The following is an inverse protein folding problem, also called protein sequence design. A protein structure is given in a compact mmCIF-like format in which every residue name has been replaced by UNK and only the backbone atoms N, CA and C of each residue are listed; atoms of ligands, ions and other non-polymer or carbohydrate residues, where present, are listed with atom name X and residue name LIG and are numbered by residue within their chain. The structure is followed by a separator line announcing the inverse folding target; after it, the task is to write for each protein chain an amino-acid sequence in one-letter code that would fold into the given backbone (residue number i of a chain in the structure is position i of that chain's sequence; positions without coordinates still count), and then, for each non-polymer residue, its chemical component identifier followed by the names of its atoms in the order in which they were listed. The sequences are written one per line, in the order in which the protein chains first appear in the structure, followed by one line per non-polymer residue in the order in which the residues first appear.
data_IF_119091093276
#
_entry.id   IF_119091093276
#
_cell.length_a   1.000
_cell.length_b   1.000
_cell.length_c   1.000
_cell.angle_alpha   90.00
_cell.angle_beta   90.00
_cell.angle_gamma   90.00
#
_symmetry.space_group_name_H-M   'P 1'
#
loop_
_entity.id
_entity.type
_entity.pdbx_description
1 polymer ?
#
# COMPACT_ATOMS: atom_id res chain seq x y z
N UNK A 1 6.83 -7.92 -17.69
CA UNK A 1 6.69 -6.52 -16.78
C UNK A 1 7.73 -5.69 -15.93
N UNK A 2 7.22 -4.59 -16.50
CA UNK A 2 7.97 -3.31 -16.81
C UNK A 2 8.08 -2.43 -15.19
N UNK A 3 8.05 -3.14 -13.62
CA UNK A 3 8.00 -2.89 -12.90
C UNK A 3 8.62 -1.44 -12.17
N UNK A 4 9.76 -1.11 -13.16
CA UNK A 4 10.77 -0.06 -13.16
C UNK A 4 10.42 1.25 -13.73
N UNK A 5 9.71 0.51 -15.40
CA UNK A 5 10.09 1.92 -16.28
C UNK A 5 10.08 3.47 -15.96
N UNK A 6 9.15 3.46 -15.28
CA UNK A 6 8.62 4.75 -15.10
C UNK A 6 9.14 5.55 -13.12
N UNK A 7 10.12 4.93 -13.32
CA UNK A 7 10.87 5.60 -11.61
C UNK A 7 12.33 4.98 -12.62
N UNK A 8 13.21 7.01 -12.29
CA UNK A 8 14.41 6.54 -12.55
C UNK A 8 15.28 6.56 -11.38
N UNK A 9 16.72 5.60 -11.52
CA UNK A 9 17.19 5.33 -10.36
C UNK A 9 17.39 6.76 -9.31
N UNK A 10 18.13 7.67 -10.01
CA UNK A 10 17.78 9.04 -8.88
C UNK A 10 16.81 9.28 -8.22
N UNK A 11 15.47 8.61 -9.13
CA UNK A 11 14.17 8.65 -7.88
C UNK A 11 14.29 7.69 -6.81
N UNK A 12 14.68 6.58 -7.14
CA UNK A 12 14.80 5.25 -6.40
C UNK A 12 15.41 5.57 -5.41
N UNK A 13 16.90 6.34 -5.51
CA UNK A 13 17.80 6.80 -4.37
C UNK A 13 17.10 7.65 -2.91
N UNK A 14 16.41 8.73 -3.89
CA UNK A 14 15.31 9.87 -3.33
C UNK A 14 14.35 8.98 -2.42
N UNK A 15 13.54 8.57 -2.69
CA UNK A 15 12.53 7.45 -2.19
C UNK A 15 13.02 6.64 -0.94
N UNK A 16 14.43 5.91 -1.37
CA UNK A 16 15.23 5.00 0.14
C UNK A 16 15.90 5.78 0.52
N UNK A 17 16.41 7.25 0.65
CA UNK A 17 17.11 7.92 1.62
C UNK A 17 16.25 8.76 2.35
N UNK A 18 14.68 9.14 2.00
CA UNK A 18 13.83 9.51 2.86
C UNK A 18 12.99 8.56 3.83
N UNK A 19 13.28 7.46 3.09
CA UNK A 19 12.50 6.25 3.96
C UNK A 19 13.71 6.07 5.15
N UNK A 20 14.81 6.10 4.49
CA UNK A 20 16.02 5.31 5.63
C UNK A 20 16.10 6.57 6.86
N UNK A 21 15.69 7.80 6.24
CA UNK A 21 16.04 8.56 7.77
C UNK A 21 14.90 8.67 8.56
N UNK A 22 13.95 7.64 8.64
CA UNK A 22 12.96 7.70 8.97
C UNK A 22 13.02 7.06 10.27
N UNK A 23 13.72 7.05 11.82
CA UNK A 23 14.04 6.38 12.54
C UNK A 23 12.79 5.49 13.25
N UNK A 24 11.67 5.18 13.07
CA UNK A 24 10.97 4.43 13.78
C UNK A 24 9.76 3.30 12.95
N UNK A 25 10.13 2.29 13.72
CA UNK A 25 8.91 1.69 12.48
C UNK A 25 7.83 2.17 12.43
N UNK A 26 6.87 2.61 12.93
CA UNK A 26 5.33 2.98 12.93
C UNK A 26 5.62 4.11 12.38
N UNK A 27 6.52 5.12 11.57
CA UNK A 27 6.47 5.93 10.82
C UNK A 27 6.93 5.73 9.82
N UNK A 28 7.84 4.61 9.47
CA UNK A 28 8.06 3.93 8.30
C UNK A 28 6.91 3.22 7.98
N UNK A 29 6.08 2.64 8.52
CA UNK A 29 4.90 1.75 8.59
C UNK A 29 3.77 2.81 8.05
N UNK A 30 3.67 3.97 8.58
CA UNK A 30 2.36 4.60 8.27
C UNK A 30 2.73 5.65 6.76
N UNK A 31 4.36 5.73 6.89
CA UNK A 31 4.71 6.38 5.67
C UNK A 31 4.24 5.10 4.30
N UNK A 32 4.61 4.00 4.35
CA UNK A 32 4.36 2.90 3.64
C UNK A 32 2.99 2.47 3.12
N UNK A 33 2.12 2.72 4.42
CA UNK A 33 0.58 2.90 4.44
C UNK A 33 -0.06 3.86 3.43
N UNK A 34 0.12 5.03 3.63
CA UNK A 34 0.18 6.35 2.97
C UNK A 34 0.53 6.18 1.27
N UNK A 35 1.95 5.42 0.90
CA UNK A 35 1.71 4.79 -0.64
C UNK A 35 0.79 3.61 -1.15
N UNK A 36 0.38 2.68 -0.33
CA UNK A 36 -0.74 1.95 -0.54
C UNK A 36 -2.29 2.47 -0.70
N UNK A 37 -3.08 2.21 -1.34
CA UNK A 37 -4.66 2.30 -2.41
C UNK A 37 -5.60 0.90 -1.87
N UNK A 38 -6.33 1.28 -1.20
CA UNK A 38 -7.39 0.01 -1.40
C UNK A 38 -8.66 0.32 -2.29
N UNK A 39 -8.71 -0.32 -3.36
CA UNK A 39 -9.57 -0.26 -4.21
C UNK A 39 -10.61 -1.59 -3.99
N UNK A 40 -11.61 -1.43 -3.22
CA UNK A 40 -12.66 -1.69 -2.62
C UNK A 40 -13.57 -2.12 -4.41
N UNK A 41 -13.43 -3.55 -4.49
CA UNK A 41 -14.60 -4.15 -5.18
C UNK A 41 -15.87 -4.31 -4.75
N UNK A 42 -16.49 -3.60 -5.44
CA UNK A 42 -18.30 -3.15 -5.11
C UNK A 42 -18.37 -4.43 -6.28
N UNK A 43 -18.45 -5.47 -5.32
CA UNK A 43 -19.21 -6.60 -5.97
C UNK A 43 -20.61 -6.75 -5.25
N UNK A 44 -21.51 -6.37 -6.30
CA UNK A 44 -22.63 -6.70 -5.92
C UNK A 44 -23.67 -7.39 -4.83
N UNK A 45 -23.75 -6.85 -3.74
CA UNK A 45 -23.77 -7.75 -2.33
C UNK A 45 -24.95 -8.84 -3.08
N UNK A 46 -24.46 -10.34 -3.48
CA UNK A 46 -25.92 -11.24 -3.14
C UNK A 46 -25.83 -11.57 -2.09
N UNK A 47 -27.18 -11.40 -1.82
CA UNK A 47 -27.92 -11.01 -0.60
C UNK A 47 -27.94 -12.22 0.89
N UNK A 48 -27.09 -13.44 -0.29
CA UNK A 48 -26.80 -14.82 0.77
C UNK A 48 -25.28 -14.82 0.72
N UNK A 49 -24.81 -14.72 2.14
CA UNK A 49 -23.84 -15.93 1.99
C UNK A 49 -23.25 -15.52 3.89
N UNK A 50 -23.78 -16.52 5.09
CA UNK A 50 -23.55 -16.80 6.28
C UNK A 50 -21.67 -16.88 6.41
N UNK A 51 -20.95 -16.58 5.13
CA UNK A 51 -19.43 -16.54 5.41
C UNK A 51 -18.59 -15.50 5.57
N UNK A 52 -18.12 -14.47 6.29
CA UNK A 52 -17.50 -13.69 6.11
C UNK A 52 -16.20 -13.67 6.00
N UNK A 53 -15.99 -13.75 4.78
CA UNK A 53 -14.90 -13.96 3.77
C UNK A 53 -14.56 -12.38 3.45
N UNK A 54 -12.77 -11.91 3.77
CA UNK A 54 -12.62 -10.71 3.89
C UNK A 54 -13.39 -10.31 2.52
N UNK A 55 -13.65 -9.05 2.48
CA UNK A 55 -14.03 -8.63 1.32
C UNK A 55 -12.39 -8.55 0.21
N UNK A 56 -12.37 -9.01 -1.01
CA UNK A 56 -12.07 -8.83 -1.96
C UNK A 56 -11.17 -7.83 -2.62
N UNK A 57 -10.25 -7.09 -1.79
CA UNK A 57 -9.76 -5.80 -1.97
C UNK A 57 -8.44 -5.94 -3.18
N UNK A 58 -8.48 -5.17 -3.87
CA UNK A 58 -7.54 -4.81 -4.68
C UNK A 58 -6.46 -3.65 -4.33
N UNK A 59 -5.10 -3.88 -4.50
CA UNK A 59 -4.49 -2.81 -4.15
C UNK A 59 -3.58 -2.22 -4.98
N UNK A 60 -3.76 -1.21 -4.93
CA UNK A 60 -2.23 -0.31 -5.97
C UNK A 60 -1.55 0.46 -4.95
N UNK A 61 -0.63 0.62 -5.55
CA UNK A 61 0.81 0.74 -5.07
C UNK A 61 1.25 2.34 -5.77
N UNK A 62 1.57 3.41 -5.28
CA UNK A 62 2.53 4.71 -5.43
C UNK A 62 3.52 4.96 -5.00
N UNK A 63 4.78 6.01 -5.76
CA UNK A 63 5.83 5.86 -4.84
C UNK A 63 5.75 7.67 -4.92
N UNK A 64 5.87 8.71 -4.01
CA UNK A 64 6.09 10.43 -4.40
C UNK A 64 7.73 9.91 -4.38
N UNK A 65 8.07 10.66 -5.24
CA UNK A 65 9.33 10.88 -5.74
C UNK A 65 9.26 12.52 -6.18
N UNK A 66 9.97 13.63 -5.67
CA UNK A 66 9.92 14.57 -5.69
C UNK A 66 8.35 15.11 -5.32
N UNK A 67 8.05 15.80 -6.20
CA UNK A 67 6.69 16.39 -6.71
C UNK A 67 5.55 15.63 -7.50
N UNK A 68 6.24 14.34 -7.85
CA UNK A 68 5.25 13.28 -8.62
C UNK A 68 5.16 12.11 -8.09
N UNK A 69 3.71 11.72 -8.36
CA UNK A 69 2.99 10.63 -8.10
C UNK A 69 3.33 9.58 -9.17
N UNK A 70 3.80 8.32 -8.72
CA UNK A 70 3.87 6.97 -9.69
C UNK A 70 3.65 6.17 -9.45
N UNK A 71 2.36 5.25 -10.42
CA UNK A 71 1.90 3.98 -9.79
C UNK A 71 3.06 2.93 -10.40
N UNK A 72 3.71 2.28 -9.57
CA UNK A 72 4.14 0.90 -9.20
C UNK A 72 3.93 -0.31 -8.56
N UNK A 73 4.30 -1.78 -9.08
CA UNK A 73 4.31 -2.63 -8.55
C UNK A 73 4.48 -2.72 -7.22
N UNK A 74 3.66 -3.77 -6.73
CA UNK A 74 4.17 -4.06 -5.24
C UNK A 74 5.90 -4.88 -4.60
N UNK A 75 6.53 -5.31 -6.10
CA UNK A 75 7.36 -5.47 -5.96
C UNK A 75 8.79 -4.30 -6.18
N UNK A 76 8.04 -3.58 -6.88
CA UNK A 76 8.75 -1.73 -6.83
C UNK A 76 9.23 -1.35 -5.73
N UNK A 77 7.95 -1.35 -4.85
CA UNK A 77 7.63 -0.75 -3.54
C UNK A 77 8.96 -1.50 -2.44
N UNK A 78 8.58 -2.64 -2.98
CA UNK A 78 9.72 -3.74 -1.81
C UNK A 78 10.76 -3.26 -2.02
N UNK A 79 11.43 -3.42 -3.62
CA UNK A 79 12.56 -2.88 -3.78
C UNK A 79 13.60 -1.65 -3.52
N UNK A 80 12.43 -0.75 -3.47
CA UNK A 80 12.92 0.87 -3.57
C UNK A 80 12.95 1.05 -2.32
N UNK A 81 12.01 0.60 -0.70
CA UNK A 81 12.23 1.11 0.48
C UNK A 81 12.84 0.02 1.02
N UNK A 82 13.46 -1.32 0.59
CA UNK A 82 14.23 -2.36 1.11
C UNK A 82 13.64 -2.79 2.15
N UNK A 83 11.76 -3.05 1.51
CA UNK A 83 11.17 -3.53 2.49
C UNK A 83 10.76 -4.79 2.06
N UNK A 84 10.23 -6.42 2.93
CA UNK A 84 9.97 -7.38 2.46
C UNK A 84 8.46 -7.37 2.29
N UNK A 85 7.90 -8.16 1.58
CA UNK A 85 6.40 -8.44 0.83
C UNK A 85 5.49 -8.67 2.19
N UNK A 86 6.41 -9.75 3.53
CA UNK A 86 5.30 -9.65 4.30
C UNK A 86 5.04 -8.69 5.12
N UNK A 87 6.26 -7.73 5.18
CA UNK A 87 5.93 -6.27 6.03
C UNK A 87 4.73 -5.39 5.29
N UNK A 88 4.34 -5.57 3.79
CA UNK A 88 3.49 -4.72 3.32
C UNK A 88 2.34 -5.82 3.29
N UNK A 89 2.25 -6.62 3.16
CA UNK A 89 1.07 -7.23 3.37
C UNK A 89 0.22 -7.33 4.70
N UNK A 90 1.34 -7.34 5.87
CA UNK A 90 0.57 -6.63 7.08
C UNK A 90 -0.34 -5.66 7.24
N UNK A 91 0.65 -4.11 6.94
CA UNK A 91 -0.02 -3.06 6.29
C UNK A 91 -1.44 -3.14 5.85
N UNK A 92 -1.59 -4.22 4.49
CA UNK A 92 -2.39 -3.72 3.87
C UNK A 92 -3.68 -4.48 4.55
N UNK A 93 -3.40 -5.15 5.46
CA UNK A 93 -4.70 -6.07 6.93
C UNK A 93 -4.55 -5.08 7.73
N UNK A 94 -3.91 -4.41 8.04
CA UNK A 94 -4.22 -3.04 9.44
C UNK A 94 -5.29 -2.50 8.16
N UNK A 95 -4.64 -1.34 7.58
CA UNK A 95 -5.73 -0.75 6.47
C UNK A 95 -7.01 -1.08 5.95
N UNK A 96 -7.49 -2.50 5.76
CA UNK A 96 -8.53 -3.13 5.01
C UNK A 96 -9.41 -3.38 6.35
N UNK A 97 -8.47 -3.68 7.71
CA UNK A 97 -9.54 -3.42 9.06
C UNK A 97 -10.24 -1.95 9.38
N UNK A 98 -9.10 -1.26 9.06
CA UNK A 98 -9.15 0.20 9.98
C UNK A 98 -10.47 1.26 8.67
N UNK A 99 -10.57 0.61 7.85
CA UNK A 99 -11.39 0.80 6.72
C UNK A 99 -12.92 0.36 6.84
N UNK A 100 -12.88 -0.88 7.11
CA UNK A 100 -13.97 -1.81 7.46
C UNK A 100 -15.24 -1.57 8.99
N UNK A 101 -14.10 -1.02 9.80
CA UNK A 101 -14.19 -0.24 10.97
C UNK A 101 -15.28 1.14 11.00
N UNK A 102 -14.76 1.88 10.39
CA UNK A 102 -15.76 3.50 9.93
C UNK A 102 -17.12 3.03 9.40
N UNK A 103 -17.68 2.01 8.75
CA UNK A 103 -18.86 1.43 9.14
C UNK A 103 -19.67 1.19 10.25
N UNK A 104 -19.45 1.71 11.51
CA UNK A 104 -20.64 1.49 12.69
C UNK A 104 -20.97 2.88 12.99
N UNK A 105 -22.49 2.92 12.23
CA UNK A 105 -23.28 4.26 12.88
C UNK A 105 -23.36 4.02 14.16
N UNK A 106 -23.73 5.09 15.04
CA UNK A 106 -24.12 5.53 16.29
C UNK A 106 -25.54 4.78 16.91
#
# INVERSE_FOLDING_TARGET
MQCFQNVSIKEREHCFTEFYKMHDKNEQDAYLAGLITINNINKHKRRNRVNNKPLCASYSYKVRCFNTEKMVCVKAIASIHAVTLPRLKRIQLCIQRYEGQTYLPP
#
